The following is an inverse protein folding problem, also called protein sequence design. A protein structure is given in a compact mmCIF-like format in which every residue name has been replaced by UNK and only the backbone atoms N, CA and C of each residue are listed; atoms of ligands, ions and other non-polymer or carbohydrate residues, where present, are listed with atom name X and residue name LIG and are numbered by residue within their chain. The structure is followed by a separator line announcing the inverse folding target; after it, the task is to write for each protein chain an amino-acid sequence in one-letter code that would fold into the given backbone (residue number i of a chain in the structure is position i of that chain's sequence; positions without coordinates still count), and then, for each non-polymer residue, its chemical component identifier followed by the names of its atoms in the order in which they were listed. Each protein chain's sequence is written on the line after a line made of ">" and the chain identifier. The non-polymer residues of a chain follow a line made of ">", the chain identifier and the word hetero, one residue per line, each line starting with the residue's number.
data_IF_599376588037
#
_entry.id   IF_599376588037
#
_cell.length_a   1.000
_cell.length_b   1.000
_cell.length_c   1.000
_cell.angle_alpha   90.00
_cell.angle_beta   90.00
_cell.angle_gamma   90.00
#
_symmetry.space_group_name_H-M   'P 1'
#
loop_
_entity.id
_entity.type
_entity.pdbx_description
1 polymer ?
#
# COMPACT_ATOMS: atom_id res chain seq x y z
N UNK A 1 -12.83 1.56 8.33
CA UNK A 1 -13.84 2.21 7.41
C UNK A 1 -15.02 3.03 7.96
N UNK A 2 -14.35 4.10 8.19
CA UNK A 2 -15.28 5.09 8.72
C UNK A 2 -16.24 5.92 7.80
N UNK A 3 -17.47 5.95 7.65
CA UNK A 3 -18.53 6.46 6.64
C UNK A 3 -18.48 8.00 6.73
N UNK A 4 -18.09 8.55 5.34
CA UNK A 4 -17.97 10.17 5.05
C UNK A 4 -19.65 10.49 5.35
N UNK A 5 -19.25 11.02 6.56
CA UNK A 5 -21.07 11.79 6.58
C UNK A 5 -20.81 12.70 6.02
N UNK A 6 -21.52 12.62 4.69
CA UNK A 6 -22.46 14.12 3.75
C UNK A 6 -23.03 14.68 4.88
N UNK A 7 -22.95 15.63 5.74
CA UNK A 7 -23.66 16.52 6.00
C UNK A 7 -25.11 16.72 4.92
N UNK A 8 -26.50 16.80 5.80
CA UNK A 8 -27.25 17.62 4.79
C UNK A 8 -26.91 19.03 4.33
N UNK A 9 -27.01 19.13 3.05
CA UNK A 9 -26.77 20.74 2.69
C UNK A 9 -27.73 22.18 3.21
N UNK A 10 -27.26 22.95 3.71
CA UNK A 10 -28.02 23.32 4.57
C UNK A 10 -28.95 24.37 3.58
N UNK A 11 -29.87 24.34 3.93
CA UNK A 11 -31.34 25.21 3.51
C UNK A 11 -31.06 27.01 3.48
N UNK A 12 -29.88 27.22 2.45
CA UNK A 12 -29.91 29.01 2.58
C UNK A 12 -31.30 29.17 2.23
N UNK A 13 -31.93 30.36 3.08
CA UNK A 13 -33.19 31.30 2.58
C UNK A 13 -32.96 32.16 1.86
N UNK A 14 -33.48 32.38 1.22
CA UNK A 14 -33.16 33.66 -0.15
C UNK A 14 -34.31 34.47 0.12
N UNK A 15 -33.89 35.42 0.56
CA UNK A 15 -34.72 36.99 0.73
C UNK A 15 -35.29 37.33 -0.11
N UNK A 16 -36.92 37.32 -0.65
CA UNK A 16 -37.35 37.65 -1.67
C UNK A 16 -37.55 39.34 -1.95
N UNK A 17 -37.39 39.97 -1.37
CA UNK A 17 -37.17 41.23 -1.38
C UNK A 17 -35.85 41.78 -1.03
N UNK A 18 -34.85 42.72 -2.16
CA UNK A 18 -33.22 43.07 -1.50
C UNK A 18 -32.57 42.10 -2.48
N UNK A 19 -32.55 41.08 -2.74
CA UNK A 19 -31.57 40.32 -3.24
C UNK A 19 -31.00 39.34 -1.98
N UNK A 20 -30.26 38.07 -2.29
CA UNK A 20 -29.27 37.83 -1.36
C UNK A 20 -30.02 36.64 -0.58
N UNK A 21 -28.63 36.08 0.57
CA UNK A 21 -29.39 35.31 1.58
C UNK A 21 -29.06 35.77 2.63
N UNK A 22 -30.37 35.19 3.63
CA UNK A 22 -29.94 35.43 5.04
C UNK A 22 -29.06 35.96 5.91
N UNK A 23 -28.82 36.73 6.32
CA UNK A 23 -27.43 36.88 7.11
C UNK A 23 -27.08 35.37 8.08
N UNK A 24 -28.13 35.41 8.49
CA UNK A 24 -28.24 34.21 9.88
C UNK A 24 -27.86 32.75 9.51
N UNK A 25 -28.19 32.91 7.97
CA UNK A 25 -28.15 31.54 7.31
C UNK A 25 -26.56 31.34 6.83
N UNK A 26 -26.02 32.71 6.26
CA UNK A 26 -24.62 32.84 5.65
C UNK A 26 -24.03 32.54 6.78
N UNK A 27 -23.66 32.78 8.08
CA UNK A 27 -22.74 33.07 8.94
C UNK A 27 -23.27 31.37 10.09
N UNK A 28 -24.23 30.94 9.87
CA UNK A 28 -24.34 29.54 10.04
C UNK A 28 -23.79 28.69 9.46
N UNK A 29 -23.94 29.11 8.42
CA UNK A 29 -23.23 28.12 7.04
C UNK A 29 -21.39 28.25 7.04
N UNK A 30 -20.86 29.10 7.41
CA UNK A 30 -19.70 29.77 7.61
C UNK A 30 -19.06 29.21 8.78
N UNK A 31 -20.10 28.99 9.65
CA UNK A 31 -19.57 28.26 11.33
C UNK A 31 -19.46 27.18 10.80
N UNK A 32 -20.18 26.51 9.94
CA UNK A 32 -20.19 24.99 9.91
C UNK A 32 -18.90 24.55 8.94
N UNK A 33 -18.76 25.07 8.13
CA UNK A 33 -17.46 25.31 6.74
C UNK A 33 -16.31 24.97 7.94
N UNK A 34 -16.18 26.72 8.28
CA UNK A 34 -14.76 26.26 9.18
C UNK A 34 -14.68 25.03 10.50
N UNK A 35 -15.93 24.71 10.77
CA UNK A 35 -15.41 23.67 12.08
C UNK A 35 -15.07 22.39 11.41
N UNK A 36 -15.44 22.66 9.62
CA UNK A 36 -15.12 21.05 8.73
C UNK A 36 -14.04 21.45 8.64
N UNK A 37 -13.24 22.23 7.95
CA UNK A 37 -12.14 22.98 7.65
C UNK A 37 -10.83 22.53 8.90
N UNK A 38 -11.35 22.77 10.13
CA UNK A 38 -10.72 22.34 10.99
C UNK A 38 -10.40 20.94 11.41
N UNK A 39 -10.89 19.98 11.26
CA UNK A 39 -11.85 19.36 11.64
C UNK A 39 -10.91 18.17 10.41
N UNK A 40 -11.03 18.68 9.09
CA UNK A 40 -10.21 17.80 8.15
C UNK A 40 -8.30 18.71 8.29
N UNK A 41 -8.24 19.32 9.04
CA UNK A 41 -7.04 19.94 9.31
C UNK A 41 -5.92 18.79 9.92
N UNK A 42 -6.80 18.55 11.34
CA UNK A 42 -6.34 18.11 12.42
C UNK A 42 -6.53 16.32 11.99
N UNK A 43 -7.33 15.97 10.80
CA UNK A 43 -7.44 14.52 10.49
C UNK A 43 -5.62 14.40 9.45
N UNK A 44 -5.70 15.42 8.61
CA UNK A 44 -4.50 15.75 7.53
C UNK A 44 -3.50 15.50 8.49
N UNK A 45 -3.07 16.22 9.66
CA UNK A 45 -2.38 16.20 10.40
C UNK A 45 -1.90 14.69 10.98
N UNK A 46 -2.72 13.99 11.61
CA UNK A 46 -2.63 12.77 12.25
C UNK A 46 -2.07 11.83 11.11
N UNK A 47 -2.78 12.07 10.11
CA UNK A 47 -2.77 11.20 8.87
C UNK A 47 -0.70 11.41 8.42
N UNK A 48 -0.45 12.63 7.97
CA UNK A 48 0.85 12.98 7.94
C UNK A 48 1.86 12.20 9.34
N UNK A 49 1.08 12.53 10.66
CA UNK A 49 2.59 11.88 11.43
C UNK A 49 2.15 10.22 11.27
N UNK A 50 1.02 9.40 11.17
CA UNK A 50 1.03 7.89 11.22
C UNK A 50 1.97 7.35 10.14
N UNK A 51 2.04 8.26 8.89
CA UNK A 51 2.56 7.74 7.58
C UNK A 51 4.51 8.70 7.82
N UNK A 52 4.78 9.07 8.87
CA UNK A 52 6.10 9.53 9.35
C UNK A 52 6.85 8.37 10.00
N UNK A 53 5.87 8.09 10.82
CA UNK A 53 6.05 6.94 11.81
C UNK A 53 6.56 5.67 10.95
N UNK A 54 4.99 5.40 10.32
CA UNK A 54 5.74 3.82 9.52
C UNK A 54 6.78 4.05 8.38
N UNK A 55 6.95 4.73 7.77
CA UNK A 55 8.47 5.62 7.18
C UNK A 55 9.40 4.92 8.41
N UNK A 56 9.14 6.32 9.52
CA UNK A 56 10.73 5.58 10.47
C UNK A 56 11.08 4.17 10.95
N UNK A 57 9.85 3.84 11.14
CA UNK A 57 9.86 2.15 11.09
C UNK A 57 10.26 1.05 10.08
N UNK A 58 10.02 1.47 9.20
CA UNK A 58 10.58 0.72 7.68
C UNK A 58 11.86 1.12 7.81
N UNK A 59 12.19 2.65 7.88
CA UNK A 59 13.74 2.50 7.67
C UNK A 59 14.72 2.11 9.65
N UNK A 60 14.04 2.09 10.14
CA UNK A 60 14.48 1.44 11.20
C UNK A 60 15.02 0.20 10.85
N UNK A 61 14.22 -0.41 10.32
CA UNK A 61 13.91 -2.13 10.01
C UNK A 61 15.35 -2.15 9.01
N UNK A 62 15.39 -1.46 7.61
CA UNK A 62 16.39 -1.56 6.75
C UNK A 62 17.94 -0.77 7.39
N UNK A 63 17.76 -0.42 8.68
CA UNK A 63 19.42 -0.11 9.19
C UNK A 63 19.94 -1.52 9.12
N UNK A 64 18.67 -2.32 9.98
CA UNK A 64 18.74 -3.67 10.94
C UNK A 64 19.56 -4.86 9.73
N UNK A 65 18.80 -5.16 9.00
CA UNK A 65 18.83 -5.75 7.61
C UNK A 65 20.12 -5.01 7.12
N UNK A 66 20.25 -4.46 6.71
CA UNK A 66 21.82 -3.54 5.97
C UNK A 66 23.26 -4.16 6.78
N UNK A 67 22.74 -3.82 8.43
CA UNK A 67 23.81 -4.08 9.28
C UNK A 67 24.36 -5.74 9.13
N UNK A 68 23.10 -6.17 9.25
CA UNK A 68 23.27 -7.66 9.02
C UNK A 68 23.78 -8.43 7.43
N UNK A 69 23.69 -7.67 6.43
CA UNK A 69 24.05 -8.01 5.33
C UNK A 69 25.72 -7.35 5.05
N UNK A 70 25.96 -6.12 5.75
CA UNK A 70 27.34 -5.96 5.64
C UNK A 70 28.29 -6.72 6.29
N UNK A 71 27.37 -7.30 7.75
CA UNK A 71 27.99 -8.26 8.77
C UNK A 71 28.44 -9.83 7.96
N UNK A 72 27.82 -10.19 7.09
CA UNK A 72 27.76 -10.85 5.91
C UNK A 72 28.39 -11.41 5.23
N UNK A 73 29.09 -10.46 4.50
CA UNK A 73 30.23 -10.42 3.12
C UNK A 73 31.16 -10.91 2.90
N UNK A 74 31.85 -11.90 3.89
CA UNK A 74 32.79 -12.68 3.71
C UNK A 74 32.01 -13.97 3.56
N UNK A 75 31.04 -14.58 2.53
CA UNK A 75 30.94 -15.63 1.74
C UNK A 75 29.59 -15.18 0.97
N UNK A 76 30.37 -15.06 -0.33
CA UNK A 76 29.24 -15.07 -1.52
C UNK A 76 30.31 -15.09 -2.98
N UNK A 77 30.58 -16.90 -2.97
CA UNK A 77 30.30 -17.50 -4.43
C UNK A 77 29.75 -18.78 -4.04
N UNK A 78 28.69 -19.04 -5.60
CA UNK A 78 27.77 -20.23 -5.25
C UNK A 78 26.66 -20.41 -4.57
N UNK A 79 25.69 -20.56 -5.59
CA UNK A 79 24.44 -21.16 -5.02
C UNK A 79 23.19 -20.54 -5.45
N UNK A 80 22.79 -21.45 -6.93
CA UNK A 80 21.41 -21.93 -7.03
C UNK A 80 20.13 -21.07 -6.57
N UNK A 81 19.25 -20.52 -8.10
CA UNK A 81 17.76 -20.31 -7.63
C UNK A 81 17.41 -21.92 -7.04
N UNK A 82 17.06 -21.62 -5.59
CA UNK A 82 16.05 -22.89 -5.54
C UNK A 82 14.86 -22.18 -5.24
N UNK A 83 13.80 -22.95 -6.54
CA UNK A 83 12.21 -22.26 -6.71
C UNK A 83 11.53 -22.63 -4.74
N UNK A 84 10.90 -21.74 -4.79
CA UNK A 84 10.24 -21.89 -3.46
C UNK A 84 9.01 -22.51 -3.41
N UNK A 85 8.60 -23.67 -2.34
CA UNK A 85 7.72 -24.27 -2.68
C UNK A 85 6.42 -23.60 -2.19
N UNK A 86 5.08 -24.18 -2.69
CA UNK A 86 3.82 -23.25 -2.39
C UNK A 86 3.75 -22.87 -0.78
N UNK A 87 3.81 -24.42 -0.20
CA UNK A 87 3.17 -24.18 1.15
C UNK A 87 4.41 -23.53 2.26
N UNK A 88 5.59 -22.66 1.57
CA UNK A 88 6.51 -21.77 2.30
C UNK A 88 5.62 -20.55 3.28
N UNK A 89 5.72 -20.40 4.26
CA UNK A 89 4.84 -19.67 5.32
C UNK A 89 6.00 -18.20 5.16
N UNK A 90 5.09 -17.11 4.85
CA UNK A 90 6.00 -15.77 4.91
C UNK A 90 5.31 -14.99 6.47
N UNK A 91 6.23 -14.08 6.48
CA UNK A 91 5.70 -13.20 8.00
C UNK A 91 4.81 -12.29 7.30
N UNK A 92 4.00 -11.38 8.42
CA UNK A 92 2.88 -10.81 7.92
C UNK A 92 3.49 -9.41 7.27
N UNK A 93 4.62 -9.38 7.35
CA UNK A 93 5.46 -7.98 5.94
C UNK A 93 6.69 -8.47 5.48
N UNK A 94 6.07 -8.38 4.36
CA UNK A 94 7.42 -9.17 2.74
C UNK A 94 7.48 -8.08 1.68
N UNK A 95 8.83 -8.02 1.35
CA UNK A 95 9.15 -7.36 0.25
C UNK A 95 9.44 -7.73 -0.56
N UNK A 96 8.83 -7.62 -1.82
CA UNK A 96 8.98 -8.62 -3.24
C UNK A 96 9.52 -7.27 -4.30
N UNK A 97 10.30 -8.36 -5.52
CA UNK A 97 10.67 -7.98 -6.27
C UNK A 97 9.76 -8.51 -7.53
N UNK A 98 8.74 -7.74 -7.89
CA UNK A 98 8.57 -8.45 -8.82
C UNK A 98 8.36 -7.80 -10.44
N UNK A 99 8.35 -8.64 -11.77
CA UNK A 99 8.24 -8.20 -12.77
C UNK A 99 8.89 -9.56 -14.11
N UNK A 100 8.61 -9.24 -15.07
CA UNK A 100 9.04 -8.02 -15.77
C UNK A 100 7.44 -7.43 -16.14
N UNK A 101 7.20 -6.17 -15.96
CA UNK A 101 6.01 -5.50 -16.19
C UNK A 101 6.79 -4.24 -17.42
N UNK A 102 5.69 -4.41 -18.62
CA UNK A 102 6.19 -3.78 -19.68
C UNK A 102 5.26 -2.11 -19.77
N UNK A 103 4.63 -2.18 -19.02
CA UNK A 103 3.62 -0.70 -18.92
C UNK A 103 3.21 -0.67 -17.79
N UNK A 104 2.45 0.66 -17.41
CA UNK A 104 2.09 0.90 -15.92
C UNK A 104 0.53 -0.04 -16.07
N UNK A 105 0.11 -0.46 -16.73
CA UNK A 105 -1.54 -0.71 -16.82
C UNK A 105 -1.20 -2.63 -16.16
N UNK A 106 0.07 -3.46 -17.05
CA UNK A 106 0.36 -4.41 -15.96
C UNK A 106 0.40 -4.67 -14.65
N UNK A 107 1.33 -3.57 -14.16
CA UNK A 107 1.86 -3.06 -13.17
C UNK A 107 0.91 -3.16 -11.87
N UNK A 108 -0.80 -1.91 -12.18
CA UNK A 108 -1.59 -1.69 -11.50
C UNK A 108 -2.62 -2.92 -11.65
N UNK A 109 -2.63 -3.90 -12.98
CA UNK A 109 -3.42 -4.93 -12.84
C UNK A 109 -2.91 -5.59 -11.82
N UNK A 110 -1.72 -6.03 -12.10
CA UNK A 110 -0.64 -7.07 -11.22
C UNK A 110 -1.17 -6.26 -8.94
N UNK A 111 -1.31 -5.28 -9.74
CA UNK A 111 -1.30 -4.79 -8.18
C UNK A 111 -2.80 -4.60 -7.33
N UNK A 112 -3.95 -4.67 -8.32
CA UNK A 112 -5.01 -4.85 -8.12
C UNK A 112 -5.58 -6.53 -8.00
N UNK A 113 -4.77 -7.13 -8.58
CA UNK A 113 -4.77 -8.44 -7.88
C UNK A 113 -4.13 -8.98 -6.63
N UNK A 114 -3.26 -8.67 -6.52
CA UNK A 114 -2.42 -9.01 -5.14
C UNK A 114 -3.34 -8.57 -3.91
N UNK A 115 -3.93 -6.93 -4.22
CA UNK A 115 -4.94 -5.82 -3.49
C UNK A 115 -6.40 -7.04 -3.01
N UNK A 116 -6.93 -8.10 -4.14
CA UNK A 116 -7.64 -9.10 -3.77
C UNK A 116 -7.42 -9.89 -2.98
N UNK A 117 -5.81 -10.75 -2.40
CA UNK A 117 -5.45 -11.53 -1.55
C UNK A 117 -6.16 -11.82 -0.64
N UNK A 118 -6.17 -13.09 -0.10
CA UNK A 118 -6.82 -12.80 1.80
C UNK A 118 -5.67 -12.70 2.30
N UNK A 119 -6.19 -11.82 3.45
CA UNK A 119 -5.12 -11.49 4.73
C UNK A 119 -4.38 -10.22 4.13
N UNK A 120 -4.67 -9.84 2.92
CA UNK A 120 -3.37 -8.69 2.60
C UNK A 120 -4.20 -7.46 3.36
N UNK A 121 -3.37 -6.55 3.85
CA UNK A 121 -3.88 -5.21 5.15
C UNK A 121 -3.63 -4.17 3.82
N UNK A 122 -2.41 -3.95 3.39
CA UNK A 122 -1.65 -3.27 2.66
C UNK A 122 -0.69 -3.58 1.40
N UNK A 123 -0.39 -2.92 0.17
CA UNK A 123 0.22 -2.61 -0.75
C UNK A 123 0.95 -1.16 -1.07
N UNK A 124 2.54 -1.63 -1.13
CA UNK A 124 3.20 -0.14 -1.34
C UNK A 124 3.99 -0.67 -1.84
N UNK A 125 3.73 0.37 -3.62
CA UNK A 125 4.92 0.24 -5.06
C UNK A 125 6.16 0.99 -4.12
N UNK A 126 7.33 0.51 -3.06
CA UNK A 126 8.05 1.36 -3.36
C UNK A 126 9.59 2.28 -4.23
N UNK A 127 9.26 1.59 -5.67
CA UNK A 127 10.13 1.72 -6.60
C UNK A 127 9.60 0.88 -7.87
N UNK A 128 10.55 1.54 -8.58
CA UNK A 128 10.24 0.83 -10.19
C UNK A 128 11.63 1.05 -10.73
N UNK A 129 12.08 -0.04 -11.33
CA UNK A 129 13.57 0.02 -11.94
C UNK A 129 13.38 -0.73 -13.14
N UNK A 130 13.88 0.13 -14.65
CA UNK A 130 13.13 -1.09 -16.08
C UNK A 130 12.27 -1.72 -15.46
N UNK A 131 11.85 -2.62 -16.17
CA UNK A 131 10.51 -3.45 -15.80
C UNK A 131 10.51 -4.48 -14.94
N UNK A 132 10.80 -3.85 -13.11
CA UNK A 132 10.75 -4.04 -12.16
C UNK A 132 9.96 -3.58 -11.31
N UNK A 133 9.32 -3.91 -10.64
CA UNK A 133 8.78 -3.01 -9.21
C UNK A 133 9.26 -3.59 -7.56
N UNK A 134 9.26 -3.13 -6.95
CA UNK A 134 9.52 -3.31 -5.70
C UNK A 134 8.49 -3.29 -5.05
N UNK A 135 7.40 -4.03 -4.22
CA UNK A 135 6.38 -3.77 -3.61
C UNK A 135 6.28 -4.37 -2.11
N UNK A 136 6.11 -3.88 -1.11
CA UNK A 136 6.33 -4.18 -0.02
C UNK A 136 4.60 -4.49 0.50
N UNK A 137 4.45 -5.45 0.92
CA UNK A 137 3.08 -6.34 1.64
C UNK A 137 3.32 -6.51 2.85
N UNK A 138 1.66 -6.26 3.08
CA UNK A 138 1.41 -6.54 4.77
C UNK A 138 0.53 -7.14 5.12
N UNK A 139 0.47 -8.47 5.45
CA UNK A 139 -0.64 -9.46 6.30
C UNK A 139 -0.81 -8.99 7.25
N UNK A 140 -2.24 -9.83 7.62
CA UNK A 140 -2.94 -10.12 8.85
C UNK A 140 -2.12 -10.97 10.14
N UNK A 141 -1.43 -12.15 8.65
CA UNK A 141 -0.98 -13.18 9.78
C UNK A 141 -0.27 -13.40 8.65
N UNK A 142 0.74 -14.87 9.46
CA UNK A 142 1.38 -15.78 8.31
C UNK A 142 0.80 -16.59 7.38
N UNK A 143 1.15 -16.30 6.36
CA UNK A 143 0.08 -16.61 4.67
C UNK A 143 1.40 -17.60 4.19
N UNK A 144 0.48 -18.82 3.35
CA UNK A 144 1.39 -19.53 2.47
C UNK A 144 1.27 -18.68 1.07
N UNK A 145 1.88 -17.40 1.18
CA UNK A 145 1.72 -16.80 -0.03
C UNK A 145 1.89 -17.15 -1.57
N UNK A 146 2.49 -18.27 -2.20
CA UNK A 146 2.80 -18.83 -3.48
C UNK A 146 1.95 -19.82 -3.64
N UNK A 147 1.18 -20.33 -2.95
CA UNK A 147 0.06 -21.12 -3.37
C UNK A 147 -0.93 -20.16 -3.32
N UNK A 148 -1.02 -18.92 -2.75
CA UNK A 148 -2.46 -18.06 -3.20
C UNK A 148 -1.97 -17.29 -4.21
N UNK A 149 -0.97 -16.88 -4.38
CA UNK A 149 -0.60 -16.36 -5.64
C UNK A 149 -1.07 -17.23 -6.78
N UNK A 150 0.00 -18.62 -6.99
CA UNK A 150 -0.53 -19.11 -8.20
C UNK A 150 -2.07 -19.72 -8.43
N UNK A 151 -2.79 -19.81 -7.48
CA UNK A 151 -4.18 -20.36 -7.16
C UNK A 151 -5.31 -19.38 -7.69
N UNK A 152 -4.87 -17.69 -7.74
CA UNK A 152 -5.59 -16.71 -7.64
C UNK A 152 -5.38 -15.84 -8.75
N UNK A 153 -3.43 -15.91 -9.15
CA UNK A 153 -3.37 -14.32 -10.08
C UNK A 153 -3.50 -15.01 -11.52
N UNK A 154 -3.90 -14.55 -12.42
CA UNK A 154 -3.96 -14.67 -13.92
C UNK A 154 -2.95 -14.91 -14.37
N UNK A 155 -1.55 -14.70 -13.66
CA UNK A 155 -0.06 -15.08 -13.84
C UNK A 155 0.55 -15.60 -13.45
N UNK A 156 1.48 -16.60 -14.81
CA UNK A 156 2.33 -17.31 -14.09
C UNK A 156 3.68 -17.11 -13.62
N UNK A 157 3.68 -17.64 -12.19
CA UNK A 157 4.81 -16.86 -10.83
C UNK A 157 5.45 -18.02 -10.76
N UNK A 158 6.70 -17.17 -11.23
CA UNK A 158 7.94 -18.30 -10.68
C UNK A 158 8.86 -17.28 -9.20
N UNK A 159 8.86 -18.18 -8.24
CA UNK A 159 9.71 -17.53 -6.85
C UNK A 159 10.67 -17.86 -6.56
N UNK A 160 11.93 -16.79 -6.67
CA UNK A 160 13.18 -17.20 -5.98
C UNK A 160 13.81 -16.09 -4.60
N UNK A 161 14.53 -16.67 -4.38
CA UNK A 161 14.88 -15.99 -2.75
C UNK A 161 14.02 -16.20 -1.35
N UNK A 162 13.80 -14.84 -0.82
CA UNK A 162 13.18 -15.20 0.45
C UNK A 162 13.73 -14.40 1.54
N UNK A 163 12.53 -14.74 2.77
CA UNK A 163 13.46 -13.90 3.90
C UNK A 163 14.46 -14.23 4.73
N UNK A 164 15.70 -13.58 5.05
CA UNK A 164 15.60 -12.16 5.32
C UNK A 164 15.64 -11.20 4.06
N UNK A 165 15.65 -12.00 2.78
CA UNK A 165 16.38 -10.99 1.61
C UNK A 165 14.44 -10.60 1.02
N UNK A 166 14.56 -10.03 -0.08
CA UNK A 166 13.66 -9.36 -1.13
C UNK A 166 13.04 -11.17 -1.98
N UNK A 167 11.72 -11.11 -1.63
CA UNK A 167 11.31 -12.45 -2.48
C UNK A 167 11.05 -11.83 -4.26
N UNK A 168 11.55 -12.78 -4.63
CA UNK A 168 11.83 -12.15 -6.39
C UNK A 168 10.90 -12.92 -7.06
N UNK A 169 9.85 -12.37 -7.40
CA UNK A 169 8.29 -12.39 -8.63
C UNK A 169 8.83 -12.44 -9.82
N UNK A 170 9.20 -13.46 -10.38
CA UNK A 170 9.20 -13.35 -12.11
C UNK A 170 7.52 -13.74 -12.53
N UNK A 171 6.71 -12.60 -13.07
CA UNK A 171 5.57 -12.57 -13.72
C UNK A 171 5.85 -12.84 -15.38
N UNK A 172 4.93 -13.70 -15.88
CA UNK A 172 4.76 -13.64 -17.35
C UNK A 172 3.65 -14.40 -17.69
N UNK A 173 3.06 -13.23 -18.22
CA UNK A 173 1.94 -13.77 -19.52
C UNK A 173 0.43 -14.06 -18.66
N UNK A 174 -0.83 -14.54 -19.31
CA UNK A 174 -2.20 -14.73 -18.63
C UNK A 174 -1.63 -16.52 -18.63
N UNK A 175 -1.91 -17.12 -17.40
CA UNK A 175 -1.42 -19.02 -17.46
C UNK A 175 -2.32 -19.73 -17.99
#
# INVERSE_FOLDING_TARGET
>A
MSVRHVAPRPLLRFRRFGGGYRREDVERVFGELRSTVRSLELELDLLRQGSREHESRLAARRSEDSERLEGGLRTTEEGGGSELADDAVFPCELSLDAGPFHDFESLSAFEGELARLPHVVDIHISGLAGERARIDIVFTERVPLLGELRARLPYTVAARGGPPGPLVLDVSGPA
#
